data_IF_530776433243
#
_entry.id   IF_530776433243
#
_cell.length_a   1.000
_cell.length_b   1.000
_cell.length_c   1.000
_cell.angle_alpha   90.00
_cell.angle_beta   90.00
_cell.angle_gamma   90.00
#
_symmetry.space_group_name_H-M   'P 1'
#
loop_
_entity.id
_entity.type
_entity.pdbx_description
1 polymer ?
#
# COMPACT_ATOMS: atom_id res chain seq x y z
N UNK A 1 -11.02 -0.60 -9.22
CA UNK A 1 -9.69 -0.79 -8.52
C UNK A 1 -9.08 -2.50 -8.78
N UNK A 2 -8.37 -2.96 -8.60
CA UNK A 2 -7.60 -4.27 -8.83
C UNK A 2 -6.35 -4.65 -7.29
N UNK A 3 -6.79 -5.51 -7.18
CA UNK A 3 -5.27 -5.93 -6.53
C UNK A 3 -4.00 -6.51 -7.33
N UNK A 4 -2.97 -5.76 -6.74
CA UNK A 4 -1.41 -6.20 -7.71
C UNK A 4 -0.91 -6.82 -6.18
N UNK A 5 0.00 -7.99 -5.88
CA UNK A 5 0.53 -8.59 -5.19
C UNK A 5 2.15 -8.41 -5.50
N UNK A 6 2.93 -7.95 -5.03
CA UNK A 6 4.48 -7.67 -4.70
C UNK A 6 5.16 -8.97 -3.64
N UNK A 7 6.37 -9.17 -4.00
CA UNK A 7 7.35 -10.07 -3.15
C UNK A 7 8.18 -9.05 -2.46
N UNK A 8 7.90 -8.65 -1.00
CA UNK A 8 8.74 -8.59 -0.47
C UNK A 8 9.89 -9.12 -0.28
N UNK A 9 10.91 -8.14 -0.25
CA UNK A 9 12.10 -8.67 -0.25
C UNK A 9 13.09 -8.79 1.70
N UNK A 10 13.81 -9.75 1.92
CA UNK A 10 14.42 -9.40 2.84
C UNK A 10 13.66 -9.94 4.18
N UNK A 11 12.57 -10.64 4.10
CA UNK A 11 11.64 -11.34 5.30
C UNK A 11 12.34 -12.95 5.40
N UNK A 12 12.07 -13.10 6.62
CA UNK A 12 12.49 -14.63 7.21
C UNK A 12 12.20 -15.69 6.20
N UNK A 13 13.14 -16.79 6.07
CA UNK A 13 12.43 -17.92 5.73
C UNK A 13 10.90 -18.88 5.34
N UNK A 14 10.46 -18.31 7.25
CA UNK A 14 9.24 -18.85 7.47
C UNK A 14 7.70 -18.08 7.19
N UNK A 15 8.08 -17.11 6.25
CA UNK A 15 7.31 -15.84 6.75
C UNK A 15 7.11 -15.90 4.94
N UNK A 16 5.53 -15.66 4.82
CA UNK A 16 5.06 -15.14 3.57
C UNK A 16 5.38 -14.27 2.96
N UNK A 17 6.27 -13.61 2.20
CA UNK A 17 6.78 -12.18 1.23
C UNK A 17 5.42 -11.99 1.06
N UNK A 18 4.68 -12.35 0.45
CA UNK A 18 3.44 -11.41 -0.56
C UNK A 18 2.90 -10.23 -0.16
N UNK A 19 2.97 -9.40 -0.46
CA UNK A 19 1.83 -7.85 -0.22
C UNK A 19 1.12 -7.67 -1.14
N UNK A 20 -0.18 -7.63 -0.96
CA UNK A 20 -1.12 -7.38 -1.90
C UNK A 20 -1.84 -5.62 -1.75
N UNK A 21 -1.44 -4.63 -2.67
CA UNK A 21 -2.10 -3.32 -2.28
C UNK A 21 -2.99 -3.07 -3.73
N UNK A 22 -3.71 -2.26 -3.57
CA UNK A 22 -4.67 -1.52 -4.61
C UNK A 22 -4.42 -0.76 -5.45
N UNK A 23 -4.57 -0.86 -6.36
CA UNK A 23 -4.50 0.03 -7.36
C UNK A 23 -5.65 0.60 -8.50
N UNK A 24 -5.82 1.99 -8.20
CA UNK A 24 -6.65 2.52 -8.79
C UNK A 24 -6.56 2.59 -10.19
N UNK A 25 -8.12 1.39 -11.02
CA UNK A 25 -7.89 1.59 -12.48
C UNK A 25 -8.61 2.69 -13.33
N UNK A 26 -9.37 3.16 -12.32
CA UNK A 26 -10.26 4.91 -12.88
C UNK A 26 -10.47 5.70 -11.50
N UNK A 27 -10.74 6.82 -11.58
CA UNK A 27 -10.69 7.79 -10.64
C UNK A 27 -12.39 8.24 -11.18
N UNK A 28 -13.62 8.85 -10.43
CA UNK A 28 -14.67 9.36 -10.18
C UNK A 28 -14.92 10.44 -9.00
N UNK A 29 -15.47 11.72 -8.96
CA UNK A 29 -15.82 12.49 -8.35
C UNK A 29 -17.14 11.67 -7.91
N UNK A 30 -17.82 11.22 -6.24
CA UNK A 30 -18.19 10.79 -6.04
C UNK A 30 -18.64 10.25 -4.32
N UNK A 31 -19.31 9.57 -3.76
CA UNK A 31 -19.58 9.69 -2.36
C UNK A 31 -18.32 8.45 -1.62
N UNK A 32 -17.15 8.94 -1.12
CA UNK A 32 -16.58 7.95 -0.53
C UNK A 32 -16.75 6.53 -0.03
N UNK A 33 -16.52 5.71 -0.77
CA UNK A 33 -16.97 4.39 -0.25
C UNK A 33 -16.61 3.98 1.24
N UNK A 34 -17.01 3.48 2.14
CA UNK A 34 -16.29 2.95 3.44
C UNK A 34 -15.97 1.44 3.66
N UNK A 35 -16.07 0.71 2.35
CA UNK A 35 -16.23 -0.72 2.95
C UNK A 35 -15.01 -0.86 2.52
N UNK A 36 -13.90 0.05 1.49
CA UNK A 36 -12.58 -0.39 1.31
C UNK A 36 -12.30 0.73 1.46
N UNK A 37 -12.14 1.79 1.58
CA UNK A 37 -11.17 3.04 2.00
C UNK A 37 -11.84 4.19 2.81
N UNK A 38 -10.42 4.00 3.78
CA UNK A 38 -10.99 5.50 4.83
C UNK A 38 -11.27 6.69 4.28
N UNK A 39 -12.11 7.04 4.60
CA UNK A 39 -12.79 8.88 4.39
C UNK A 39 -12.90 9.56 5.35
N UNK A 40 -11.34 9.92 5.43
CA UNK A 40 -10.59 10.58 6.84
C UNK A 40 -10.48 12.57 6.12
N UNK A 41 -10.91 13.06 6.97
CA UNK A 41 -10.41 14.64 6.79
C UNK A 41 -8.93 15.04 6.25
N UNK A 42 -8.06 14.61 7.38
CA UNK A 42 -6.69 14.19 6.99
C UNK A 42 -6.41 13.54 6.59
N UNK A 43 -5.41 12.79 5.27
CA UNK A 43 -4.53 12.12 4.75
C UNK A 43 -3.86 11.48 5.94
N UNK A 44 -3.48 10.11 5.77
CA UNK A 44 -2.25 9.44 6.39
C UNK A 44 -1.16 9.63 5.24
N UNK A 45 0.03 9.93 5.81
CA UNK A 45 1.05 10.22 4.29
C UNK A 45 1.22 8.90 3.32
N UNK A 46 1.01 8.98 2.69
CA UNK A 46 1.20 8.18 1.71
C UNK A 46 2.54 7.98 1.47
N UNK A 47 2.98 6.60 1.05
CA UNK A 47 4.74 6.60 1.30
C UNK A 47 5.50 6.89 2.53
N UNK A 48 4.66 6.30 3.89
CA UNK A 48 5.36 6.46 5.09
C UNK A 48 5.65 5.28 5.72
N UNK A 49 7.11 5.08 5.88
CA UNK A 49 7.84 3.61 5.90
C UNK A 49 8.26 4.29 7.53
N UNK A 50 7.82 3.16 8.90
CA UNK A 50 8.04 3.07 10.15
C UNK A 50 9.83 2.44 10.33
N UNK A 51 10.29 2.13 9.34
CA UNK A 51 11.56 1.11 9.43
C UNK A 51 12.55 2.32 8.61
N UNK A 52 13.40 2.31 9.02
CA UNK A 52 15.03 3.16 8.52
C UNK A 52 15.10 2.58 6.91
N UNK A 53 14.34 3.55 5.70
CA UNK A 53 14.75 3.50 4.37
C UNK A 53 16.15 3.57 5.01
N UNK A 54 16.97 2.41 4.27
CA UNK A 54 18.52 2.55 3.96
C UNK A 54 17.97 2.93 2.40
N UNK A 55 18.65 4.03 2.41
CA UNK A 55 19.12 4.34 0.94
C UNK A 55 19.30 3.67 -0.15
N UNK A 56 18.61 2.86 -0.98
CA UNK A 56 19.32 1.78 -1.40
C UNK A 56 20.11 2.65 -2.57
N UNK A 57 21.59 2.48 -1.74
CA UNK A 57 22.52 2.69 -2.69
C UNK A 57 22.64 1.35 -3.52
N UNK A 58 22.39 0.99 -4.88
CA UNK A 58 22.66 0.12 -5.80
C UNK A 58 21.92 1.06 -7.43
#
# INVERSE_FOLDING_TARGET
MLYQTALIPGCPHHTIPYYSYPVAISCKCGKCNTDYSDCVHEKVRTNYCTKPQKLCNM
#
